data_IF_553869103222
#
_entry.id   IF_553869103222
#
_cell.length_a   1.000
_cell.length_b   1.000
_cell.length_c   1.000
_cell.angle_alpha   90.00
_cell.angle_beta   90.00
_cell.angle_gamma   90.00
#
_symmetry.space_group_name_H-M   'P 1'
#
loop_
_entity.id
_entity.type
_entity.pdbx_description
1 polymer ?
#
# COMPACT_ATOMS: atom_id res chain seq x y z
N UNK A 1 -5.33 -25.98 -31.60
CA UNK A 1 -4.66 -26.89 -30.58
C UNK A 1 -3.02 -25.55 -29.40
N UNK A 2 -3.80 -25.12 -28.24
CA UNK A 2 -2.76 -24.16 -27.82
C UNK A 2 -1.79 -24.85 -27.82
N UNK A 3 -0.51 -24.08 -28.40
CA UNK A 3 0.62 -24.78 -28.49
C UNK A 3 1.32 -24.63 -26.99
N UNK A 4 2.00 -25.82 -26.28
CA UNK A 4 2.84 -25.84 -25.04
C UNK A 4 3.19 -24.52 -24.60
N UNK A 5 3.85 -24.33 -24.98
CA UNK A 5 5.15 -23.18 -25.05
C UNK A 5 4.64 -21.71 -24.98
N UNK A 6 3.21 -21.60 -25.47
CA UNK A 6 2.52 -20.27 -25.40
C UNK A 6 1.59 -20.78 -23.75
N UNK A 7 0.85 -21.32 -23.69
CA UNK A 7 0.39 -21.67 -22.02
C UNK A 7 1.69 -21.33 -21.08
N UNK A 8 2.86 -22.22 -21.25
CA UNK A 8 3.92 -21.78 -20.34
C UNK A 8 4.52 -20.56 -20.12
N UNK A 9 4.66 -19.89 -21.41
CA UNK A 9 5.21 -18.61 -21.46
C UNK A 9 4.56 -17.74 -20.46
N UNK A 10 2.50 -17.78 -20.76
CA UNK A 10 1.62 -17.25 -20.17
C UNK A 10 1.21 -16.90 -18.54
N UNK A 11 2.16 -18.26 -18.21
CA UNK A 11 1.67 -18.91 -16.92
C UNK A 11 2.85 -18.13 -16.25
N UNK A 12 4.29 -18.57 -16.44
CA UNK A 12 5.68 -18.00 -16.30
C UNK A 12 5.11 -16.18 -15.99
N UNK A 13 5.28 -15.51 -17.25
CA UNK A 13 4.54 -14.04 -17.05
C UNK A 13 3.80 -13.85 -15.60
N UNK A 14 2.77 -14.52 -15.50
CA UNK A 14 1.89 -14.01 -14.64
C UNK A 14 1.98 -14.14 -13.31
N UNK A 15 3.12 -15.77 -13.35
CA UNK A 15 3.86 -15.79 -12.35
C UNK A 15 5.07 -15.01 -11.75
N UNK A 16 5.86 -13.88 -12.90
CA UNK A 16 6.80 -13.12 -12.38
C UNK A 16 6.17 -12.26 -12.08
N UNK A 17 4.79 -11.79 -12.69
CA UNK A 17 4.72 -10.31 -12.11
C UNK A 17 3.79 -10.63 -10.67
N UNK A 18 3.14 -11.55 -10.55
CA UNK A 18 2.59 -11.86 -9.08
C UNK A 18 4.06 -11.98 -7.83
N UNK A 19 5.11 -12.56 -8.61
CA UNK A 19 6.30 -12.58 -7.76
C UNK A 19 7.10 -11.53 -7.12
N UNK A 20 7.26 -10.26 -8.52
CA UNK A 20 7.86 -8.83 -7.96
C UNK A 20 7.06 -8.26 -7.38
N UNK A 21 5.75 -8.28 -7.69
CA UNK A 21 5.08 -7.52 -7.08
C UNK A 21 3.92 -7.68 -6.03
N UNK A 22 3.92 -9.41 -5.59
CA UNK A 22 3.54 -9.74 -4.70
C UNK A 22 2.33 -9.19 -3.88
N UNK A 23 1.43 -9.72 -4.60
CA UNK A 23 0.10 -9.82 -4.45
C UNK A 23 -0.72 -10.12 -3.08
N UNK A 24 -1.46 -10.12 -2.66
CA UNK A 24 -2.12 -10.64 -1.40
C UNK A 24 -1.91 -12.15 -1.04
N UNK A 25 -2.40 -12.53 -2.40
CA UNK A 25 -2.40 -14.35 -2.25
C UNK A 25 -1.00 -14.78 -2.79
N UNK A 26 0.41 -13.92 -3.18
CA UNK A 26 0.89 -14.90 -3.20
C UNK A 26 2.12 -14.73 -1.47
N UNK A 27 1.76 -13.24 -1.48
CA UNK A 27 2.12 -13.15 0.00
C UNK A 27 0.98 -14.40 1.26
N UNK A 28 0.25 -14.78 1.22
CA UNK A 28 -0.46 -15.74 2.25
C UNK A 28 0.47 -17.11 2.08
N UNK A 29 0.36 -17.24 0.82
CA UNK A 29 1.21 -18.60 0.33
C UNK A 29 2.43 -18.38 0.96
N UNK A 30 3.11 -17.43 0.88
CA UNK A 30 4.34 -17.46 1.30
C UNK A 30 5.57 -17.18 0.49
N UNK A 31 4.94 -17.10 -1.02
CA UNK A 31 5.78 -17.14 -1.79
C UNK A 31 6.53 -15.49 -2.14
N UNK A 32 7.33 -15.36 -1.18
CA UNK A 32 7.80 -13.83 -1.23
C UNK A 32 9.31 -13.92 -0.76
N UNK A 33 10.20 -13.08 -0.93
CA UNK A 33 11.69 -13.14 -1.06
C UNK A 33 11.67 -13.35 0.26
N UNK A 34 11.12 -12.67 1.04
CA UNK A 34 11.36 -12.63 2.84
C UNK A 34 11.01 -14.14 3.54
N UNK A 35 10.30 -14.97 3.01
CA UNK A 35 9.75 -15.97 3.77
C UNK A 35 10.66 -17.35 3.05
N UNK A 36 11.07 -16.67 1.75
CA UNK A 36 11.70 -18.35 0.99
C UNK A 36 13.32 -18.28 1.88
N UNK A 37 13.91 -16.84 2.00
CA UNK A 37 15.19 -16.60 2.54
C UNK A 37 15.04 -16.39 3.79
N UNK A 38 14.10 -16.58 4.73
CA UNK A 38 13.51 -16.25 6.16
C UNK A 38 15.07 -16.32 7.34
N UNK A 39 15.27 -17.46 7.36
CA UNK A 39 16.90 -18.04 7.84
C UNK A 39 17.71 -17.37 7.93
N UNK A 40 17.83 -17.12 6.66
CA UNK A 40 19.21 -16.39 6.22
C UNK A 40 19.28 -14.65 6.60
N UNK A 41 17.86 -14.47 6.27
CA UNK A 41 17.26 -12.43 6.61
C UNK A 41 17.43 -12.18 7.77
N UNK A 42 17.41 -13.41 8.66
CA UNK A 42 16.95 -12.72 10.40
C UNK A 42 15.64 -12.39 10.61
N UNK A 43 15.82 -11.71 11.80
CA UNK A 43 14.85 -11.22 12.17
C UNK A 43 14.88 -9.72 12.02
N UNK A 44 13.72 -8.85 12.10
CA UNK A 44 13.41 -7.73 11.27
C UNK A 44 13.59 -6.83 12.65
N UNK A 45 12.73 -7.15 14.03
CA UNK A 45 13.17 -6.58 15.23
C UNK A 45 14.40 -6.52 15.91
N UNK A 46 15.12 -7.52 15.42
CA UNK A 46 16.61 -7.92 16.06
C UNK A 46 17.44 -6.59 15.03
N UNK A 47 17.17 -6.49 13.90
CA UNK A 47 18.11 -5.50 13.45
C UNK A 47 17.81 -4.88 12.07
N UNK A 48 16.70 -3.74 12.55
CA UNK A 48 15.75 -3.24 10.52
C UNK A 48 17.06 -3.36 9.99
N UNK A 49 17.74 -1.85 9.67
CA UNK A 49 18.66 -1.44 8.94
C UNK A 49 19.50 -3.16 8.11
N UNK A 50 20.23 -4.04 8.69
CA UNK A 50 20.66 -4.73 8.29
C UNK A 50 20.26 -5.96 7.86
N UNK A 51 18.57 -6.70 8.15
CA UNK A 51 17.93 -6.82 7.86
C UNK A 51 17.23 -6.44 6.50
N UNK A 52 17.37 -5.55 5.94
CA UNK A 52 17.03 -4.66 5.08
C UNK A 52 17.86 -4.80 3.76
N UNK A 53 19.16 -4.59 4.53
CA UNK A 53 20.46 -4.46 3.71
C UNK A 53 20.30 -6.11 3.03
N UNK A 54 20.56 -6.67 3.64
CA UNK A 54 20.29 -8.14 3.13
C UNK A 54 19.34 -8.82 2.39
N UNK A 55 17.84 -8.32 2.34
CA UNK A 55 17.02 -8.27 1.70
C UNK A 55 16.85 -8.01 0.35
N UNK A 56 17.02 -6.51 0.13
CA UNK A 56 16.81 -6.03 -0.63
C UNK A 56 18.33 -6.75 -1.71
N UNK A 57 19.45 -7.04 -1.19
CA UNK A 57 20.34 -7.43 -1.85
C UNK A 57 19.87 -8.86 -2.56
N UNK A 58 19.65 -9.77 -1.62
CA UNK A 58 18.52 -11.32 -2.32
C UNK A 58 17.44 -10.70 -3.02
N UNK A 59 16.72 -10.18 -2.97
CA UNK A 59 15.50 -9.82 -3.46
C UNK A 59 16.32 -9.30 -5.42
N UNK A 60 16.88 -8.48 -5.66
CA UNK A 60 18.23 -8.27 -6.15
C UNK A 60 18.86 -9.38 -7.10
N UNK A 61 19.33 -10.39 -6.01
CA UNK A 61 19.45 -11.82 -7.03
C UNK A 61 18.70 -12.47 -7.57
N UNK A 62 17.57 -12.57 -6.70
CA UNK A 62 16.27 -13.75 -6.85
C UNK A 62 15.61 -13.14 -8.45
N UNK A 63 15.45 -12.05 -8.31
CA UNK A 63 15.01 -11.36 -9.42
C UNK A 63 15.27 -10.90 -10.94
N UNK A 64 16.60 -10.76 -10.71
CA UNK A 64 17.50 -10.90 -12.18
C UNK A 64 17.48 -12.25 -12.32
N UNK A 65 17.09 -13.29 -11.72
CA UNK A 65 17.07 -15.07 -11.64
C UNK A 65 15.98 -15.33 -12.76
N UNK A 66 15.30 -14.77 -12.59
CA UNK A 66 13.73 -14.74 -13.18
C UNK A 66 14.00 -15.19 -15.10
N UNK A 67 14.80 -14.39 -15.78
CA UNK A 67 14.69 -14.82 -17.01
C UNK A 67 15.94 -16.03 -17.45
N UNK A 68 16.84 -16.19 -16.15
CA UNK A 68 17.37 -17.99 -16.72
C UNK A 68 16.11 -18.60 -16.29
N UNK A 69 15.58 -18.47 -14.96
CA UNK A 69 14.36 -19.41 -14.95
C UNK A 69 13.47 -19.62 -15.75
N UNK A 70 13.02 -18.89 -16.29
CA UNK A 70 12.38 -18.73 -17.89
C UNK A 70 13.07 -19.73 -18.79
N UNK A 71 14.34 -19.58 -19.32
CA UNK A 71 14.99 -20.47 -20.04
C UNK A 71 15.32 -21.71 -19.06
N UNK A 72 15.41 -21.77 -18.35
CA UNK A 72 15.27 -23.60 -17.80
C UNK A 72 13.94 -24.01 -17.86
N UNK A 73 13.24 -23.36 -17.25
CA UNK A 73 11.53 -23.75 -17.62
C UNK A 73 11.17 -24.46 -18.90
N UNK A 74 11.67 -23.27 -19.99
CA UNK A 74 11.40 -23.31 -22.01
C UNK A 74 11.80 -24.62 -21.99
N UNK A 75 13.06 -24.66 -21.09
CA UNK A 75 14.13 -26.71 -21.42
C UNK A 75 12.82 -27.57 -21.31
N UNK A 76 12.16 -27.45 -20.75
CA UNK A 76 11.39 -28.72 -19.99
C UNK A 76 9.96 -28.54 -21.04
N UNK A 77 9.67 -27.44 -20.93
CA UNK A 77 8.07 -27.02 -21.33
C UNK A 77 8.46 -27.43 -23.07
N UNK A 78 9.42 -27.19 -23.92
CA UNK A 78 9.36 -27.35 -24.80
C UNK A 78 10.77 -27.76 -25.40
N UNK A 79 10.62 -29.26 -24.85
CA UNK A 79 11.69 -30.25 -25.74
C UNK A 79 11.93 -30.70 -27.14
N UNK A 80 10.82 -29.87 -27.95
CA UNK A 80 11.13 -29.93 -29.52
C UNK A 80 12.58 -28.68 -29.74
N UNK A 81 12.41 -27.97 -29.19
CA UNK A 81 13.18 -26.58 -29.63
C UNK A 81 14.61 -27.11 -29.13
N UNK A 82 14.90 -28.45 -28.33
CA UNK A 82 16.45 -28.73 -28.14
C UNK A 82 17.16 -27.66 -27.32
N UNK A 83 16.40 -26.52 -26.54
CA UNK A 83 17.11 -25.56 -25.84
C UNK A 83 18.35 -26.13 -25.02
N UNK A 84 18.47 -27.37 -24.87
CA UNK A 84 19.48 -27.99 -23.91
C UNK A 84 20.54 -27.98 -24.45
N UNK A 85 20.69 -28.13 -26.06
CA UNK A 85 21.74 -28.41 -26.91
C UNK A 85 22.34 -27.23 -27.33
N UNK A 86 22.94 -26.14 -26.08
CA UNK A 86 23.05 -24.22 -26.73
C UNK A 86 23.90 -24.24 -27.95
N UNK A 87 24.71 -25.15 -28.34
CA UNK A 87 25.06 -25.29 -29.65
C UNK A 87 24.43 -25.47 -30.57
N UNK A 88 22.89 -26.09 -30.68
CA UNK A 88 21.89 -26.09 -31.59
C UNK A 88 21.31 -25.43 -31.60
N UNK A 89 21.06 -24.84 -30.84
CA UNK A 89 19.75 -23.41 -30.32
C UNK A 89 19.58 -22.27 -31.39
N UNK A 90 18.43 -21.90 -31.77
CA UNK A 90 18.56 -20.36 -32.63
C UNK A 90 19.22 -19.41 -31.95
N UNK A 91 19.38 -18.16 -32.91
CA UNK A 91 20.33 -17.59 -32.20
C UNK A 91 19.69 -16.50 -31.54
N UNK A 92 18.19 -16.14 -31.25
CA UNK A 92 17.45 -15.52 -30.63
C UNK A 92 17.23 -16.22 -29.46
N UNK A 93 17.76 -17.20 -29.03
CA UNK A 93 17.83 -18.43 -27.76
C UNK A 93 18.67 -17.97 -26.86
N UNK A 94 20.10 -18.16 -27.91
CA UNK A 94 21.24 -18.13 -27.44
C UNK A 94 21.59 -16.63 -27.01
N UNK A 95 20.84 -15.32 -27.55
CA UNK A 95 20.85 -14.40 -27.49
C UNK A 95 20.42 -14.47 -26.11
N UNK A 96 19.05 -14.60 -25.83
CA UNK A 96 18.40 -14.67 -24.63
C UNK A 96 19.41 -15.14 -23.18
N UNK A 97 19.83 -16.26 -23.66
CA UNK A 97 20.90 -17.18 -22.68
C UNK A 97 21.47 -16.23 -22.19
N UNK A 98 22.43 -15.59 -23.25
CA UNK A 98 23.53 -14.71 -22.99
C UNK A 98 23.37 -13.55 -22.16
N UNK A 99 22.23 -13.04 -22.63
CA UNK A 99 21.79 -11.92 -21.69
C UNK A 99 20.96 -11.82 -20.52
N UNK A 100 20.47 -13.27 -19.90
CA UNK A 100 19.89 -13.90 -18.70
C UNK A 100 21.07 -13.86 -17.79
N UNK A 101 22.44 -14.67 -18.47
CA UNK A 101 23.64 -14.86 -17.66
C UNK A 101 24.27 -13.43 -17.42
N UNK A 102 24.42 -12.49 -18.30
CA UNK A 102 25.47 -11.15 -18.34
C UNK A 102 24.26 -10.18 -16.93
N UNK A 103 23.17 -10.37 -16.92
CA UNK A 103 22.22 -9.72 -16.27
C UNK A 103 22.65 -10.27 -14.77
N UNK A 104 22.33 -11.96 -14.13
CA UNK A 104 22.64 -12.67 -13.04
C UNK A 104 24.30 -12.43 -12.49
N UNK A 105 24.97 -12.20 -13.29
CA UNK A 105 26.28 -12.07 -13.20
C UNK A 105 26.57 -10.51 -12.68
N UNK A 106 25.51 -9.71 -13.50
CA UNK A 106 26.13 -8.40 -13.21
C UNK A 106 25.59 -8.06 -11.64
N UNK A 107 24.26 -8.62 -11.24
CA UNK A 107 23.68 -8.76 -9.92
C UNK A 107 24.62 -9.39 -9.15
N UNK A 108 25.39 -10.58 -9.37
CA UNK A 108 26.40 -11.21 -8.00
C UNK A 108 27.16 -9.83 -8.04
N UNK A 109 28.03 -9.30 -9.32
CA UNK A 109 29.13 -8.44 -8.91
C UNK A 109 28.34 -6.97 -7.98
N UNK A 110 27.49 -6.72 -8.09
CA UNK A 110 27.25 -5.72 -7.82
C UNK A 110 26.26 -6.00 -6.15
N UNK A 111 26.11 -7.36 -5.71
CA UNK A 111 26.11 -7.40 -4.01
C UNK A 111 27.63 -7.69 -3.61
N UNK A 112 28.76 -8.44 -4.18
CA UNK A 112 29.82 -8.26 -4.11
C UNK A 112 30.46 -6.94 -3.50
N UNK A 113 30.28 -6.45 -4.90
CA UNK A 113 30.52 -4.68 -4.40
C UNK A 113 30.24 -4.10 -3.16
N UNK A 114 28.91 -4.05 -3.21
CA UNK A 114 28.10 -3.64 -1.80
C UNK A 114 28.91 -4.32 -0.86
N UNK A 115 28.73 -5.94 -0.73
CA UNK A 115 29.40 -6.36 0.38
C UNK A 115 30.87 -6.23 1.06
N UNK A 116 31.95 -6.01 -0.01
CA UNK A 116 33.27 -5.41 0.12
C UNK A 116 33.98 -4.45 0.76
N UNK A 117 32.81 -3.33 1.90
CA UNK A 117 33.15 -2.34 2.91
C UNK A 117 32.32 -2.21 3.52
N UNK A 118 31.85 -3.81 4.26
CA UNK A 118 30.59 -3.61 5.50
C UNK A 118 29.64 -2.96 4.75
N UNK A 119 29.09 -3.11 3.94
CA UNK A 119 27.73 -2.48 3.06
C UNK A 119 27.81 -0.86 2.68
N UNK A 120 28.95 -0.46 3.04
CA UNK A 120 29.07 0.94 3.07
C UNK A 120 28.76 1.48 1.66
N UNK A 121 28.46 0.85 0.57
CA UNK A 121 28.18 1.45 -1.18
C UNK A 121 26.51 1.11 -1.33
N UNK A 122 26.06 0.01 -0.33
CA UNK A 122 24.81 -0.39 -0.43
C UNK A 122 23.47 0.84 -0.53
N UNK A 123 22.91 1.14 -1.29
CA UNK A 123 21.84 2.56 -1.25
C UNK A 123 21.49 2.72 0.04
N UNK A 124 20.84 1.83 0.84
CA UNK A 124 20.70 2.02 2.43
C UNK A 124 21.75 2.55 2.75
N UNK A 125 23.08 2.09 3.00
CA UNK A 125 24.01 2.93 3.84
C UNK A 125 23.99 3.74 3.33
N UNK A 126 24.26 4.41 2.13
CA UNK A 126 24.29 5.83 1.45
C UNK A 126 23.17 6.81 2.13
N UNK A 127 21.93 5.95 1.89
CA UNK A 127 20.80 6.99 2.30
C UNK A 127 21.19 7.12 3.94
N UNK A 128 21.41 6.75 4.78
CA UNK A 128 21.91 6.69 5.91
C UNK A 128 22.48 7.71 6.29
N UNK A 129 24.34 7.73 5.25
CA UNK A 129 24.84 8.65 5.33
C UNK A 129 24.16 10.68 5.02
N UNK A 130 23.48 10.25 4.37
CA UNK A 130 23.03 11.42 4.10
C UNK A 130 22.25 12.33 5.56
N UNK A 131 22.12 11.57 6.86
CA UNK A 131 21.58 11.43 7.64
C UNK A 131 22.97 11.83 9.00
N UNK A 132 24.05 11.85 8.79
CA UNK A 132 25.12 11.77 9.72
C UNK A 132 25.24 13.11 10.21
N UNK A 133 24.83 13.87 11.41
CA UNK A 133 25.00 14.70 11.79
C UNK A 133 25.69 14.64 13.58
N UNK A 134 26.75 15.38 13.60
CA UNK A 134 27.39 15.51 15.24
C UNK A 134 26.62 14.77 15.73
N UNK A 135 26.74 14.05 16.63
CA UNK A 135 27.86 13.64 17.16
C UNK A 135 27.74 11.78 16.73
N UNK A 136 27.06 11.67 15.67
CA UNK A 136 27.28 10.08 15.04
C UNK A 136 28.41 10.25 14.05
N UNK A 137 29.71 9.26 14.26
CA UNK A 137 30.63 8.96 13.37
C UNK A 137 31.02 8.10 11.85
N UNK A 138 29.50 8.33 11.61
CA UNK A 138 29.45 7.07 10.56
C UNK A 138 27.41 6.89 10.25
N UNK A 139 27.73 6.14 9.42
CA UNK A 139 26.27 5.65 8.87
C UNK A 139 25.73 4.96 9.87
N UNK A 140 27.03 3.76 10.40
CA UNK A 140 26.42 2.78 11.49
C UNK A 140 25.80 3.26 12.37
N UNK A 141 26.43 4.47 13.41
CA UNK A 141 26.00 5.06 14.37
C UNK A 141 24.42 5.62 14.16
N UNK A 142 24.13 5.85 12.58
CA UNK A 142 22.61 6.58 12.65
C UNK A 142 22.24 4.73 11.91
N UNK A 143 22.37 3.82 11.80
CA UNK A 143 21.77 3.03 11.30
C UNK A 143 21.34 1.90 12.95
N UNK A 144 22.46 2.29 13.73
CA UNK A 144 21.99 1.96 15.94
C UNK A 144 20.84 2.37 16.23
N UNK A 145 20.68 4.03 15.83
CA UNK A 145 19.92 4.73 16.50
C UNK A 145 18.52 4.46 15.86
N UNK A 146 18.37 3.82 14.99
CA UNK A 146 16.95 3.44 13.78
C UNK A 146 17.04 2.03 14.60
N UNK A 147 18.04 1.54 14.55
CA UNK A 147 17.31 0.01 14.89
C UNK A 147 17.07 -0.16 16.31
N UNK A 148 17.05 0.70 17.34
CA UNK A 148 16.85 1.12 18.50
C UNK A 148 15.81 1.49 18.89
N UNK A 149 15.13 2.84 17.93
CA UNK A 149 13.90 3.26 17.68
C UNK A 149 12.96 2.40 16.99
N UNK A 150 13.33 1.30 15.73
CA UNK A 150 12.19 0.38 15.75
C UNK A 150 12.04 -0.30 16.68
N UNK A 151 13.03 -0.88 17.60
CA UNK A 151 12.24 -2.00 18.44
C UNK A 151 11.77 -1.35 19.60
N UNK A 152 10.78 0.24 19.99
CA UNK A 152 10.12 0.02 20.69
C UNK A 152 8.99 -0.22 19.95
N UNK A 153 7.99 -0.11 21.16
CA UNK A 153 6.48 -0.89 21.00
C UNK A 153 5.76 0.37 20.95
N UNK A 154 5.64 1.95 20.57
CA UNK A 154 5.19 2.72 20.82
C UNK A 154 5.05 3.31 19.11
N UNK A 155 5.37 2.65 17.91
CA UNK A 155 6.11 2.94 16.60
C UNK A 155 4.39 2.38 15.75
N UNK A 156 4.27 3.22 15.23
CA UNK A 156 3.01 3.11 14.04
C UNK A 156 4.06 2.58 12.89
N UNK A 157 3.16 1.26 12.60
CA UNK A 157 3.43 0.67 11.60
C UNK A 157 2.05 0.26 10.71
N UNK A 158 2.12 0.39 9.07
CA UNK A 158 1.08 0.39 8.53
C UNK A 158 1.90 -0.47 6.88
N UNK A 159 1.04 -1.69 6.45
CA UNK A 159 1.11 -2.02 5.78
C UNK A 159 2.01 -3.25 5.73
N UNK A 160 2.19 -4.58 4.16
CA UNK A 160 2.87 -5.33 4.65
C UNK A 160 4.58 -5.24 4.64
N UNK A 161 4.79 -6.19 5.39
CA UNK A 161 6.17 -6.21 5.71
C UNK A 161 7.43 -5.98 4.57
N UNK A 162 6.55 -6.20 3.45
CA UNK A 162 7.97 -5.98 2.08
C UNK A 162 7.23 -4.35 1.67
N UNK A 163 6.24 -4.07 2.37
CA UNK A 163 5.90 -2.31 1.39
C UNK A 163 5.17 -2.35 2.53
N UNK A 164 6.01 -1.25 3.54
CA UNK A 164 5.34 -0.77 4.56
C UNK A 164 6.10 0.69 5.13
N UNK A 165 4.79 1.40 5.89
CA UNK A 165 5.12 2.75 6.30
C UNK A 165 5.34 2.49 7.74
N UNK A 166 6.45 2.91 8.43
CA UNK A 166 6.96 2.93 9.51
C UNK A 166 7.15 4.27 10.50
N UNK A 167 6.75 4.65 11.57
CA UNK A 167 6.86 5.97 11.80
C UNK A 167 7.62 5.65 13.12
N UNK A 168 8.22 6.00 13.46
CA UNK A 168 8.95 6.05 15.41
C UNK A 168 9.44 7.83 15.10
N UNK A 169 9.79 7.48 16.97
CA UNK A 169 9.93 9.40 17.20
C UNK A 169 10.82 10.15 16.58
N UNK A 170 11.70 9.83 16.07
CA UNK A 170 12.35 10.64 15.10
C UNK A 170 12.38 10.23 13.72
N UNK A 171 11.91 8.69 12.85
CA UNK A 171 11.98 8.58 11.69
C UNK A 171 11.25 8.23 10.75
N UNK A 172 10.61 9.07 9.64
CA UNK A 172 9.17 8.80 9.15
C UNK A 172 10.29 7.68 7.74
N UNK A 173 9.76 6.09 8.09
CA UNK A 173 10.51 5.12 7.08
C UNK A 173 9.51 4.72 6.12
N UNK A 174 9.65 4.65 4.89
CA UNK A 174 9.23 3.87 3.90
C UNK A 174 10.00 2.41 3.68
N UNK A 175 9.78 1.07 3.66
CA UNK A 175 10.32 0.62 2.83
C UNK A 175 9.09 0.25 1.65
N UNK A 176 9.88 -0.27 0.54
CA UNK A 176 9.71 -0.90 -0.44
C UNK A 176 10.72 -2.07 -1.16
N UNK A 177 9.86 -2.79 -1.91
CA UNK A 177 11.05 -3.68 -2.60
C UNK A 177 11.94 -4.08 -2.73
N UNK A 178 13.06 -2.63 -3.08
CA UNK A 178 14.16 -2.50 -3.50
C UNK A 178 14.89 -1.16 -2.70
N UNK A 179 14.04 -0.45 -2.14
CA UNK A 179 14.38 0.96 -1.45
C UNK A 179 14.01 0.85 -0.21
N UNK A 180 15.17 1.68 1.00
CA UNK A 180 14.13 1.99 1.66
C UNK A 180 14.41 3.36 2.33
N UNK A 181 13.11 3.97 2.12
CA UNK A 181 13.42 5.46 2.19
C UNK A 181 13.48 6.33 3.47
N UNK A 182 13.86 7.24 3.88
CA UNK A 182 14.70 7.44 5.76
C UNK A 182 14.11 9.39 5.32
N UNK A 183 13.64 9.58 6.46
CA UNK A 183 13.50 11.20 6.38
C UNK A 183 13.36 11.00 8.40
N UNK A 184 14.13 12.25 8.56
CA UNK A 184 14.19 12.79 9.95
C UNK A 184 12.19 13.58 9.95
N UNK A 185 11.27 13.60 11.00
CA UNK A 185 10.46 14.08 11.31
C UNK A 185 10.89 15.40 11.09
N UNK A 186 11.97 15.65 11.91
CA UNK A 186 12.27 17.38 12.47
C UNK A 186 12.94 18.08 10.64
N UNK A 187 12.81 17.14 10.16
CA UNK A 187 13.50 18.00 8.88
C UNK A 187 12.66 17.53 7.73
N UNK A 188 11.29 17.25 8.02
CA UNK A 188 10.26 16.97 6.95
C UNK A 188 9.12 17.88 6.88
N UNK A 189 8.68 17.88 5.63
CA UNK A 189 7.11 18.59 5.89
C UNK A 189 6.18 17.40 4.99
N UNK A 190 4.88 17.18 5.61
CA UNK A 190 3.93 16.11 5.19
C UNK A 190 2.87 17.18 4.49
N UNK A 191 2.66 16.76 3.12
CA UNK A 191 1.71 16.99 2.77
C UNK A 191 0.26 15.75 1.85
N UNK A 192 -0.60 16.39 2.58
CA UNK A 192 -1.92 15.50 2.02
C UNK A 192 -2.11 15.48 0.56
N UNK A 193 -1.71 14.94 -0.46
CA UNK A 193 -1.68 15.43 -1.85
C UNK A 193 -2.73 14.41 -2.96
N UNK A 194 -3.33 13.77 -2.19
CA UNK A 194 -4.39 12.88 -2.77
C UNK A 194 -5.22 12.10 -1.67
N UNK A 195 -6.51 11.98 -1.74
CA UNK A 195 -7.43 11.02 -0.88
C UNK A 195 -8.51 10.62 -2.32
N UNK A 196 -8.49 8.80 -2.41
CA UNK A 196 -8.94 8.18 -3.25
C UNK A 196 -10.17 7.16 -2.34
N UNK A 197 -11.29 7.52 -2.73
CA UNK A 197 -12.37 6.13 -2.04
C UNK A 197 -12.44 5.19 -3.18
N UNK A 198 -12.21 4.21 -2.28
CA UNK A 198 -12.31 2.80 -2.93
C UNK A 198 -13.91 2.15 -2.56
N UNK A 199 -15.10 2.10 -3.39
CA UNK A 199 -16.59 1.51 -3.17
C UNK A 199 -15.85 -0.14 -2.83
N UNK A 200 -15.24 -0.68 -3.23
CA UNK A 200 -15.14 -2.00 -2.87
C UNK A 200 -13.50 -2.36 -2.67
N UNK A 201 -12.63 -1.94 -1.09
CA UNK A 201 -11.79 -2.97 -0.73
C UNK A 201 -11.80 -4.25 -0.68
N UNK A 202 -10.66 -5.03 -1.11
CA UNK A 202 -10.11 -6.52 -0.75
C UNK A 202 -10.02 -6.84 0.20
N UNK A 203 -10.19 -6.21 1.27
CA UNK A 203 -10.17 -6.83 2.78
C UNK A 203 -11.61 -6.50 3.61
N UNK A 204 -12.18 -5.57 2.93
CA UNK A 204 -13.66 -4.88 4.01
C UNK A 204 -14.77 -4.60 2.73
N UNK A 205 -15.84 -5.22 3.12
CA UNK A 205 -17.11 -4.56 2.57
C UNK A 205 -17.65 -3.41 2.19
N UNK A 206 -16.77 -2.37 3.03
CA UNK A 206 -16.73 -1.53 3.62
C UNK A 206 -15.84 -0.48 2.40
N UNK A 207 -16.58 0.95 1.99
CA UNK A 207 -15.69 1.92 1.17
C UNK A 207 -15.00 2.38 1.74
N UNK A 208 -13.11 2.05 1.48
CA UNK A 208 -12.12 2.42 1.80
C UNK A 208 -11.25 3.63 1.33
N UNK A 209 -11.36 4.97 1.76
CA UNK A 209 -10.87 5.86 1.53
C UNK A 209 -9.02 5.94 1.79
N UNK A 210 -8.22 5.61 0.78
CA UNK A 210 -6.66 5.78 0.90
C UNK A 210 -6.35 6.93 0.72
N UNK A 211 -5.50 7.58 1.54
CA UNK A 211 -4.49 8.80 1.54
C UNK A 211 -3.75 8.17 1.15
N UNK A 212 -3.05 9.43 0.30
CA UNK A 212 -1.63 9.61 -0.51
C UNK A 212 -0.70 10.65 0.09
N UNK A 213 0.25 10.91 0.77
CA UNK A 213 0.83 11.52 2.18
C UNK A 213 2.36 12.07 1.06
N UNK A 214 2.62 13.15 0.93
CA UNK A 214 3.99 13.39 0.24
C UNK A 214 5.12 13.84 0.83
N UNK A 215 5.84 13.11 1.90
CA UNK A 215 7.54 13.44 2.72
C UNK A 215 8.19 13.98 2.19
N UNK A 216 8.58 15.33 2.11
CA UNK A 216 9.86 15.74 1.32
C UNK A 216 10.57 16.32 2.78
N UNK A 217 11.88 15.98 2.76
CA UNK A 217 12.97 16.84 3.52
C UNK A 217 13.33 17.96 2.99
N UNK A 218 13.72 18.73 4.24
CA UNK A 218 14.77 20.02 3.69
C UNK A 218 16.09 19.59 3.81
N UNK A 219 16.54 18.45 3.93
CA UNK A 219 17.83 18.06 3.43
C UNK A 219 17.52 17.52 1.80
N UNK A 220 18.43 18.25 1.26
CA UNK A 220 18.69 18.04 -0.73
C UNK A 220 19.07 16.74 -0.56
N UNK A 221 19.51 16.14 -0.15
CA UNK A 221 20.21 15.05 -0.19
C UNK A 221 19.06 13.69 -0.06
N UNK A 222 17.89 13.57 0.91
CA UNK A 222 17.26 13.06 0.44
C UNK A 222 15.49 13.59 -0.45
N UNK A 223 15.58 12.67 -1.57
CA UNK A 223 14.41 12.75 -2.46
C UNK A 223 13.49 12.98 -1.73
N UNK A 224 12.25 13.21 -2.17
CA UNK A 224 10.76 13.16 -1.85
C UNK A 224 10.30 11.93 -1.74
N UNK A 225 9.36 11.07 -1.25
CA UNK A 225 9.06 10.21 -1.12
C UNK A 225 6.88 10.09 -0.73
N UNK A 226 6.62 9.24 -1.60
CA UNK A 226 5.07 9.20 -0.94
C UNK A 226 4.54 7.78 -0.03
N UNK A 227 3.65 8.18 0.73
CA UNK A 227 3.19 7.02 1.61
C UNK A 227 1.77 7.30 1.14
N UNK A 228 1.37 5.95 1.29
CA UNK A 228 -0.21 5.65 1.26
C UNK A 228 -0.58 4.64 2.48
N UNK A 229 -1.95 5.14 3.70
CA UNK A 229 -2.66 4.70 4.21
C UNK A 229 -3.61 4.92 4.37
N UNK A 230 -4.78 3.99 5.01
CA UNK A 230 -6.24 4.57 4.98
C UNK A 230 -6.34 5.06 6.02
N UNK A 231 -7.77 6.20 5.53
CA UNK A 231 -8.43 7.37 6.35
C UNK A 231 -8.32 6.88 8.03
N UNK A 232 -8.73 5.75 7.86
CA UNK A 232 -8.91 5.26 9.54
C UNK A 232 -7.51 5.18 10.23
N UNK A 233 -6.65 4.83 9.83
CA UNK A 233 -5.42 4.81 10.88
C UNK A 233 -4.77 6.23 10.57
N UNK A 234 -5.48 7.51 9.82
CA UNK A 234 -4.74 8.41 9.72
C UNK A 234 -4.62 9.87 11.15
N UNK A 235 -5.64 9.11 12.29
CA UNK A 235 -5.74 9.82 13.68
C UNK A 235 -4.26 8.96 14.35
N UNK A 236 -3.94 8.13 14.33
CA UNK A 236 -2.35 7.47 15.01
C UNK A 236 -1.49 7.76 13.94
N UNK A 237 -1.52 7.74 12.85
CA UNK A 237 -0.09 8.75 12.33
C UNK A 237 -0.20 9.71 12.44
N UNK A 238 -0.89 11.03 12.36
CA UNK A 238 -1.09 12.15 13.37
C UNK A 238 -0.73 12.36 14.68
N UNK A 239 -1.15 11.34 15.25
CA UNK A 239 -0.35 11.12 16.98
C UNK A 239 1.13 11.32 16.64
N UNK A 240 1.55 9.73 15.66
CA UNK A 240 2.74 10.07 16.28
C UNK A 240 4.10 10.81 15.20
N UNK A 241 3.10 11.29 14.67
CA UNK A 241 3.79 12.00 13.22
C UNK A 241 3.67 13.77 13.95
N UNK A 242 5.40 14.23 14.40
CA UNK A 242 5.73 15.47 15.05
C UNK A 242 5.73 16.44 13.46
N UNK A 243 6.10 15.55 12.62
CA UNK A 243 6.26 17.03 11.45
C UNK A 243 4.94 17.80 11.18
N UNK A 244 4.95 19.16 10.90
CA UNK A 244 4.02 19.49 9.89
C UNK A 244 3.39 18.93 9.01
N UNK A 245 1.79 18.75 9.44
CA UNK A 245 0.80 18.34 8.04
C UNK A 245 0.49 19.27 7.69
N UNK A 246 0.70 19.07 6.28
CA UNK A 246 -0.31 20.73 5.39
C UNK A 246 -1.46 19.46 4.03
N UNK A 247 -2.61 19.98 4.55
CA UNK A 247 -3.93 19.55 3.46
C UNK A 247 -3.55 20.46 2.04
N UNK A 248 -3.48 19.67 1.22
CA UNK A 248 -3.58 20.59 -0.17
C UNK A 248 -5.34 20.90 -0.55
N UNK A 249 -5.66 21.99 -0.90
CA UNK A 249 -6.57 22.75 -1.06
C UNK A 249 -8.02 21.96 -0.95
N UNK A 250 -7.56 20.53 -2.00
CA UNK A 250 -8.79 19.94 -2.65
C UNK A 250 -9.00 18.45 -2.02
N UNK A 251 -8.19 18.17 -1.11
CA UNK A 251 -8.62 16.95 -0.32
C UNK A 251 -8.97 16.95 1.09
N UNK A 252 -10.40 16.36 0.88
CA UNK A 252 -10.98 15.90 1.99
C UNK A 252 -11.16 14.66 2.78
N UNK A 253 -10.79 14.28 4.04
CA UNK A 253 -10.03 13.57 4.90
C UNK A 253 -11.50 13.39 5.30
N UNK A 254 -11.85 11.91 5.29
CA UNK A 254 -13.26 11.54 6.13
C UNK A 254 -12.46 10.58 6.68
N UNK A 255 -12.44 10.59 8.18
CA UNK A 255 -12.03 9.30 9.51
C UNK A 255 -12.74 9.09 9.80
N UNK A 256 -13.97 8.99 9.77
CA UNK A 256 -15.16 8.07 9.87
C UNK A 256 -16.68 7.99 8.82
N UNK A 257 -16.90 6.86 9.04
CA UNK A 257 -17.41 6.12 8.34
C UNK A 257 -18.71 7.26 8.43
N UNK A 258 -19.59 8.07 9.27
CA UNK A 258 -20.92 8.57 9.74
C UNK A 258 -20.21 9.78 8.78
N UNK A 259 -19.30 10.42 8.66
CA UNK A 259 -18.50 11.41 7.88
C UNK A 259 -18.90 11.27 6.37
N UNK A 260 -18.15 10.58 5.74
CA UNK A 260 -18.72 9.19 4.24
C UNK A 260 -20.42 9.65 4.15
N UNK A 261 -20.61 9.11 5.34
CA UNK A 261 -22.18 8.37 4.55
C UNK A 261 -23.08 9.95 4.82
N UNK A 262 -22.49 10.96 5.89
CA UNK A 262 -23.38 12.14 5.47
C UNK A 262 -22.97 12.69 3.96
N UNK A 263 -21.69 13.01 3.48
CA UNK A 263 -21.63 13.03 2.32
C UNK A 263 -22.04 12.82 1.64
N UNK A 264 -21.81 11.81 1.53
CA UNK A 264 -22.70 10.46 0.15
C UNK A 264 -24.14 10.53 0.62
N UNK A 265 -24.90 10.55 1.75
CA UNK A 265 -26.36 11.02 1.58
C UNK A 265 -26.68 12.59 1.07
N UNK A 266 -26.08 13.63 1.55
CA UNK A 266 -26.07 14.90 1.06
C UNK A 266 -26.24 14.88 -0.87
N UNK A 267 -25.39 13.86 -1.40
CA UNK A 267 -24.83 14.31 -2.54
C UNK A 267 -25.98 13.37 -3.32
N UNK A 268 -26.55 12.42 -2.79
CA UNK A 268 -27.77 11.83 -3.09
C UNK A 268 -29.13 12.48 -3.17
N UNK A 269 -29.11 13.48 -1.61
CA UNK A 269 -30.30 14.31 -1.60
C UNK A 269 -30.44 15.09 -2.59
N UNK A 270 -29.16 15.87 -2.79
CA UNK A 270 -29.26 16.88 -4.42
C UNK A 270 -29.09 16.31 -5.66
N UNK A 271 -29.62 14.91 -5.85
CA UNK A 271 -30.05 14.65 -6.99
C UNK A 271 -31.21 14.45 -6.82
N UNK A 272 -32.18 14.54 -5.65
CA UNK A 272 -33.47 14.20 -5.70
C UNK A 272 -34.29 15.92 -6.45
N UNK A 273 -35.40 15.87 -6.70
CA UNK A 273 -36.52 17.21 -7.14
C UNK A 273 -36.27 17.63 -5.87
N UNK A 274 -36.60 18.86 -5.52
CA UNK A 274 -36.89 20.15 -4.59
C UNK A 274 -38.35 20.26 -4.15
N UNK A 275 -38.42 19.67 -3.02
CA UNK A 275 -40.13 19.75 -3.19
C UNK A 275 -40.35 21.23 -2.17
N UNK A 276 -40.97 21.58 -3.22
CA UNK A 276 -41.93 23.18 -2.90
C UNK A 276 -43.07 23.18 -2.21
N UNK A 277 -42.82 23.43 -0.93
CA UNK A 277 -44.09 23.56 0.12
C UNK A 277 -45.03 24.16 -0.16
N UNK A 278 -46.29 24.00 -0.08
CA UNK A 278 -47.39 24.12 -0.40
C UNK A 278 -47.97 25.68 0.38
N UNK A 279 -48.02 26.55 -0.05
CA UNK A 279 -48.60 27.68 0.73
C UNK A 279 -49.21 27.63 1.85
N UNK A 280 -48.95 27.98 3.00
CA UNK A 280 -49.60 28.07 4.41
C UNK A 280 -49.42 26.38 5.35
N UNK A 281 -48.43 25.48 4.71
CA UNK A 281 -47.97 24.70 5.68
C UNK A 281 -46.83 25.08 6.85
N UNK A 282 -46.45 24.69 7.79
CA UNK A 282 -45.73 25.29 8.84
C UNK A 282 -44.45 24.08 8.47
N UNK A 283 -43.16 24.84 8.54
CA UNK A 283 -42.17 24.01 8.45
C UNK A 283 -41.79 22.86 10.08
N UNK A 284 -42.03 21.69 10.35
CA UNK A 284 -41.63 20.79 11.71
C UNK A 284 -40.35 21.00 12.04
N UNK A 285 -40.12 20.92 13.05
CA UNK A 285 -38.37 20.59 13.15
C UNK A 285 -38.23 19.42 13.10
N UNK A 286 -36.64 19.55 12.90
CA UNK A 286 -35.78 18.35 12.47
C UNK A 286 -36.24 17.66 13.84
N UNK A 287 -36.21 16.35 13.03
CA UNK A 287 -36.76 14.99 13.54
C UNK A 287 -35.79 14.48 14.65
N UNK A 288 -34.48 14.73 14.56
CA UNK A 288 -33.28 14.21 15.14
C UNK A 288 -33.07 15.56 16.48
N UNK A 289 -32.47 16.92 16.29
CA UNK A 289 -32.48 17.34 17.26
C UNK A 289 -33.48 18.33 18.23
N UNK A 290 -34.76 18.49 17.56
CA UNK A 290 -35.74 19.22 17.60
C UNK A 290 -35.80 20.69 17.82
N UNK A 291 -34.43 21.45 17.27
CA UNK A 291 -34.16 22.67 17.55
C UNK A 291 -33.78 23.74 16.30
N UNK A 292 -34.05 23.10 14.75
CA UNK A 292 -33.96 23.59 13.96
C UNK A 292 -35.00 23.27 13.18
N UNK A 293 -35.40 24.29 12.04
CA UNK A 293 -36.78 23.80 11.24
C UNK A 293 -35.98 22.49 9.97
N UNK A 294 -36.72 21.56 9.97
CA UNK A 294 -36.43 20.69 8.97
C UNK A 294 -35.82 21.24 7.61
N UNK A 295 -34.87 20.51 7.26
CA UNK A 295 -34.11 21.22 5.61
C UNK A 295 -34.54 20.10 4.19
N UNK A 296 -35.07 18.64 4.97
CA UNK A 296 -35.17 17.63 3.85
C UNK A 296 -37.14 16.90 4.43
N UNK A 297 -37.60 16.51 3.32
CA UNK A 297 -38.93 15.58 3.93
C UNK A 297 -38.51 14.55 3.25
N UNK A 298 -38.96 13.13 3.83
CA UNK A 298 -39.18 12.10 3.78
C UNK A 298 -40.46 11.56 2.97
N UNK A 299 -39.88 10.77 1.36
CA UNK A 299 -41.36 10.59 0.75
C UNK A 299 -41.34 9.12 1.10
N UNK A 300 -42.64 8.38 0.99
CA UNK A 300 -42.65 7.22 0.99
C UNK A 300 -43.01 6.62 -0.78
N UNK A 301 -42.37 5.97 -1.47
CA UNK A 301 -42.81 5.37 -2.42
C UNK A 301 -43.38 4.24 -2.73
N UNK A 302 -43.39 3.39 -1.55
CA UNK A 302 -43.67 2.04 -1.93
C UNK A 302 -45.15 2.10 -1.84
N UNK A 303 -45.67 1.29 -2.61
CA UNK A 303 -47.05 0.74 -2.38
C UNK A 303 -47.73 0.12 -1.54
N UNK A 304 -48.88 0.32 -0.57
CA UNK A 304 -49.83 -0.54 -0.22
C UNK A 304 -50.46 -1.25 -0.78
N UNK A 305 -50.10 -2.41 -1.38
CA UNK A 305 -51.11 -3.13 -2.10
C UNK A 305 -51.98 -3.78 -0.79
N UNK A 306 -53.28 -3.40 -0.95
CA UNK A 306 -54.22 -4.15 0.22
C UNK A 306 -54.35 -4.37 1.41
N UNK A 307 -55.94 -3.30 1.95
CA UNK A 307 -56.23 -3.59 3.26
C UNK A 307 -56.13 -5.08 3.50
N UNK A 308 -54.52 -5.39 4.49
CA UNK A 308 -55.11 -6.26 5.59
C UNK A 308 -53.59 -5.90 6.54
N UNK A 309 -53.99 -5.78 7.38
CA UNK A 309 -53.43 -5.56 9.14
C UNK A 309 -52.06 -5.66 9.34
N UNK A 310 -51.52 -5.90 8.19
CA UNK A 310 -49.65 -6.65 8.52
C UNK A 310 -48.91 -5.96 9.23
N UNK A 311 -49.15 -5.39 10.56
CA UNK A 311 -48.43 -4.38 11.61
C UNK A 311 -47.11 -5.00 11.15
N UNK A 312 -46.66 -4.83 9.88
CA UNK A 312 -45.33 -4.14 9.82
C UNK A 312 -45.03 -3.13 11.04
N UNK A 313 -44.10 -4.00 12.18
CA UNK A 313 -44.25 -2.91 12.99
C UNK A 313 -42.07 -2.32 12.07
N UNK A 314 -42.44 -1.55 11.47
CA UNK A 314 -41.51 -0.50 11.19
C UNK A 314 -40.83 -0.10 12.41
N UNK A 315 -40.18 -1.01 13.49
CA UNK A 315 -39.21 -0.75 14.10
C UNK A 315 -38.06 0.40 13.62
N UNK A 316 -38.44 1.42 13.49
CA UNK A 316 -37.48 2.18 13.26
C UNK A 316 -36.65 2.33 14.56
N UNK A 317 -35.55 1.67 14.51
CA UNK A 317 -34.09 1.56 15.13
C UNK A 317 -33.10 3.03 14.79
N UNK A 318 -34.37 4.10 15.15
CA UNK A 318 -33.35 5.57 15.17
C UNK A 318 -32.84 5.30 16.53
N UNK A 319 -31.72 4.74 16.26
CA UNK A 319 -30.33 5.29 16.80
C UNK A 319 -29.54 5.53 16.11
N UNK A 320 -29.91 7.00 15.65
CA UNK A 320 -28.45 8.02 14.87
C UNK A 320 -28.42 7.86 13.70
N UNK A 321 -28.80 7.28 12.78
CA UNK A 321 -28.59 7.17 11.32
C UNK A 321 -29.83 6.91 10.00
N UNK A 322 -30.22 7.22 9.46
CA UNK A 322 -31.73 6.70 8.93
C UNK A 322 -31.25 5.54 7.33
N UNK A 323 -31.91 4.65 7.56
CA UNK A 323 -31.49 3.78 6.51
C UNK A 323 -33.20 3.28 6.25
N UNK A 324 -33.29 3.64 4.68
CA UNK A 324 -34.41 2.89 4.41
C UNK A 324 -33.90 1.71 3.03
N UNK A 325 -33.69 0.54 3.51
CA UNK A 325 -33.27 -0.39 2.20
C UNK A 325 -35.19 -1.25 2.36
N UNK A 326 -35.60 -1.15 1.07
CA UNK A 326 -36.23 -2.44 1.43
C UNK A 326 -35.60 -3.32 0.34
N UNK A 327 -35.58 -4.50 0.91
CA UNK A 327 -35.66 -5.62 0.25
C UNK A 327 -36.76 -6.08 -0.45
N UNK A 328 -37.49 -7.03 -0.94
CA UNK A 328 -38.39 -7.53 -1.44
C UNK A 328 -38.26 -8.81 -1.29
#
# INVERSE_FOLDING_TARGET
>A
MESPELSFTLAYVVFCLCFVFTPTEFRSAGLTVQNLFSSWLGSEDVGFIQYHVRRTSVTVLVHSALPLGYYMGMCIAAPEKKLGYVHQVSDSWRAFLLLSLCLQLISWTLVIYWSRHHWHNHPISRALQAHVQPPHSGWGSVAVSVNTEFRRIDKFATGAPGARVIITDSWVLKVTTYHVHMALQNDCHVTVTESRQHQLSPDSASPAQILTLRVESINPAVGPFCIRLHSTEYAELREKLHAPIRNSANVVIHQTISELFLETFRAQVDLNQPYTLPSGQEIEPCIGCMQVPASTKLVRLCHTEGEQLCVCVCVCLCLSVCVCVCVC
#
